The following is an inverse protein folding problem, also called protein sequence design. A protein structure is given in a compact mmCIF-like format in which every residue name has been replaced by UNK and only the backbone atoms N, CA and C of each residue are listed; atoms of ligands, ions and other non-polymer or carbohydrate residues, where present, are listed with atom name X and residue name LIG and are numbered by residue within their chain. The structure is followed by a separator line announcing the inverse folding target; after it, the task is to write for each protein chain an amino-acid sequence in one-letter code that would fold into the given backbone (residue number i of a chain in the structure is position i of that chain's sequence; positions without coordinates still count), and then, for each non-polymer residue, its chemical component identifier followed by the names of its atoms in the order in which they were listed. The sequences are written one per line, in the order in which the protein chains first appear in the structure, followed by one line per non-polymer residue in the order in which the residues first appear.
data_IF_399607550425
#
_entry.id   IF_399607550425
#
_cell.length_a   1.000
_cell.length_b   1.000
_cell.length_c   1.000
_cell.angle_alpha   90.00
_cell.angle_beta   90.00
_cell.angle_gamma   90.00
#
_symmetry.space_group_name_H-M   'P 1'
#
loop_
_entity.id
_entity.type
_entity.pdbx_description
1 polymer ?
#
# COMPACT_ATOMS: atom_id res chain seq x y z
N UNK A 1 -4.42 17.06 -4.13
CA UNK A 1 -2.98 15.47 -4.13
C UNK A 1 -4.17 14.69 -3.60
N UNK A 2 -3.66 13.58 -4.57
CA UNK A 2 -3.87 12.07 -3.67
C UNK A 2 -3.13 11.30 -3.33
N UNK A 3 -3.05 11.18 -1.96
CA UNK A 3 -2.23 9.78 -1.58
C UNK A 3 -2.78 8.24 -1.27
N UNK A 4 -1.81 7.41 -2.08
CA UNK A 4 -2.34 6.30 -1.92
C UNK A 4 -1.28 5.34 -0.26
N UNK A 5 -1.93 4.94 0.13
CA UNK A 5 -1.33 4.13 0.80
C UNK A 5 -1.57 2.49 0.98
N UNK A 6 -0.42 1.43 0.32
CA UNK A 6 -0.51 0.27 0.80
C UNK A 6 -0.29 -0.22 2.03
N UNK A 7 -0.66 -0.40 2.70
CA UNK A 7 -1.05 -0.80 4.18
C UNK A 7 -0.50 -2.39 4.16
N UNK A 8 0.79 -1.90 5.01
CA UNK A 8 1.99 -3.12 4.91
C UNK A 8 2.52 -3.54 3.37
N UNK A 9 2.42 -2.52 1.98
CA UNK A 9 3.25 -3.10 1.13
C UNK A 9 4.53 -2.50 1.64
N UNK A 10 5.80 -3.79 0.76
CA UNK A 10 6.83 -3.62 0.52
C UNK A 10 7.34 -3.43 -1.08
N UNK A 11 8.49 -3.73 -1.09
CA UNK A 11 9.22 -3.82 -2.31
C UNK A 11 8.89 -5.80 -2.78
N UNK A 12 8.88 -6.62 -2.18
CA UNK A 12 8.48 -7.70 -2.01
C UNK A 12 7.13 -7.51 -2.44
N UNK A 13 6.32 -7.19 -2.24
CA UNK A 13 4.96 -6.98 -1.84
C UNK A 13 4.62 -6.98 -3.44
N UNK A 14 4.95 -5.21 -3.86
CA UNK A 14 5.49 -4.97 -5.29
C UNK A 14 5.80 -6.14 -6.47
N UNK A 15 6.62 -6.91 -6.02
CA UNK A 15 7.60 -7.60 -6.80
C UNK A 15 6.37 -8.90 -7.03
N UNK A 16 5.50 -9.39 -6.03
CA UNK A 16 4.42 -10.56 -5.73
C UNK A 16 3.50 -10.28 -6.58
N UNK A 17 2.73 -8.92 -6.53
CA UNK A 17 1.88 -8.61 -7.69
C UNK A 17 2.18 -8.51 -8.59
N UNK A 18 3.33 -7.92 -9.08
CA UNK A 18 3.74 -7.94 -10.81
C UNK A 18 3.83 -9.02 -11.18
N UNK A 19 3.95 -10.23 -10.59
CA UNK A 19 4.21 -11.77 -10.88
C UNK A 19 2.96 -12.22 -10.75
N UNK A 20 1.77 -11.99 -10.08
CA UNK A 20 0.22 -12.49 -9.95
C UNK A 20 -0.30 -11.50 -11.34
N UNK A 21 0.27 -10.25 -11.34
CA UNK A 21 -0.57 -9.77 -12.55
C UNK A 21 -0.01 -10.34 -13.96
N UNK A 22 1.27 -11.17 -14.00
CA UNK A 22 1.97 -11.45 -14.72
C UNK A 22 1.15 -12.69 -15.47
N UNK A 23 0.85 -13.46 -14.23
CA UNK A 23 0.26 -14.95 -14.01
C UNK A 23 -0.84 -14.92 -14.38
N UNK A 24 -1.33 -13.53 -14.30
CA UNK A 24 -3.30 -13.52 -14.71
C UNK A 24 -3.49 -13.44 -15.89
N UNK A 25 -2.13 -12.70 -16.75
CA UNK A 25 -1.86 -12.26 -17.93
C UNK A 25 -1.58 -13.58 -18.80
N UNK A 26 -1.05 -14.58 -18.28
CA UNK A 26 -0.46 -15.49 -19.14
C UNK A 26 0.80 -14.97 -19.60
N UNK A 27 1.65 -14.13 -18.89
CA UNK A 27 2.82 -13.23 -19.13
C UNK A 27 4.11 -14.03 -18.48
N UNK A 28 5.32 -13.77 -18.54
CA UNK A 28 6.24 -14.18 -17.79
C UNK A 28 6.18 -13.07 -16.38
N UNK A 29 6.88 -12.97 -15.30
CA UNK A 29 7.64 -12.58 -14.11
C UNK A 29 8.31 -11.74 -14.97
N UNK A 30 8.06 -10.05 -14.91
CA UNK A 30 9.27 -9.22 -15.61
C UNK A 30 8.41 -8.57 -16.51
N UNK A 31 7.66 -8.99 -17.50
CA UNK A 31 6.98 -8.59 -18.94
C UNK A 31 6.06 -7.36 -18.40
N UNK A 32 5.93 -7.24 -17.00
CA UNK A 32 4.43 -6.92 -16.56
C UNK A 32 5.31 -6.00 -15.53
N UNK A 33 4.66 -4.43 -15.35
CA UNK A 33 5.29 -3.74 -13.99
C UNK A 33 3.78 -3.52 -13.40
N UNK A 34 3.46 -2.79 -12.26
CA UNK A 34 2.03 -2.48 -11.81
C UNK A 34 2.39 -0.93 -12.29
N UNK A 35 1.08 -0.24 -12.80
CA UNK A 35 0.86 0.58 -13.38
C UNK A 35 1.48 1.96 -12.58
N UNK A 36 2.02 2.11 -11.47
CA UNK A 36 2.74 3.56 -10.61
C UNK A 36 4.07 2.80 -10.86
N UNK A 37 4.89 1.76 -11.29
CA UNK A 37 5.78 1.98 -11.16
C UNK A 37 6.60 2.72 -12.58
N UNK A 38 6.23 3.61 -13.59
CA UNK A 38 6.56 4.04 -14.62
C UNK A 38 6.75 5.28 -14.14
N UNK A 39 6.17 5.75 -12.96
CA UNK A 39 5.90 7.39 -12.50
C UNK A 39 7.58 8.18 -12.71
N UNK A 40 7.72 9.18 -13.00
CA UNK A 40 8.73 9.49 -13.11
C UNK A 40 9.53 9.53 -11.70
N UNK A 41 9.22 9.58 -10.39
CA UNK A 41 9.54 10.46 -9.03
C UNK A 41 9.43 8.67 -8.16
N UNK A 42 10.56 8.16 -7.90
CA UNK A 42 11.30 7.06 -6.71
C UNK A 42 11.72 7.25 -5.57
N UNK A 43 11.60 6.71 -4.62
CA UNK A 43 11.81 7.25 -3.08
C UNK A 43 12.09 6.19 -2.41
N UNK A 44 13.29 6.02 -1.50
CA UNK A 44 12.90 4.93 -0.56
C UNK A 44 12.84 5.63 0.58
N UNK A 45 11.27 5.35 1.74
CA UNK A 45 10.66 5.36 2.94
C UNK A 45 11.16 5.04 3.81
N UNK A 46 11.68 5.57 5.02
CA UNK A 46 11.82 4.63 6.07
C UNK A 46 11.04 5.08 7.28
N UNK A 47 10.45 3.75 7.84
CA UNK A 47 9.15 3.41 8.43
C UNK A 47 9.20 3.35 9.47
N UNK A 48 9.61 4.48 10.31
CA UNK A 48 9.60 3.71 11.84
C UNK A 48 8.84 4.49 13.20
N UNK A 49 8.53 4.22 14.16
CA UNK A 49 7.48 4.99 15.27
C UNK A 49 8.59 5.51 16.26
N UNK A 50 8.16 6.13 16.58
CA UNK A 50 8.67 7.28 17.87
C UNK A 50 9.88 6.49 18.74
N UNK A 51 8.71 5.03 19.42
CA UNK A 51 9.43 4.15 20.37
C UNK A 51 9.83 3.03 19.87
N UNK A 52 9.74 2.36 18.69
CA UNK A 52 9.80 0.95 17.92
C UNK A 52 10.62 1.35 16.87
N UNK A 53 11.46 0.30 16.36
CA UNK A 53 12.01 0.25 15.10
C UNK A 53 11.19 -0.52 14.05
N UNK A 54 9.73 -0.64 14.05
CA UNK A 54 8.63 -1.67 13.96
C UNK A 54 7.52 -0.56 13.66
N UNK A 55 7.02 0.42 12.72
CA UNK A 55 5.55 1.21 13.25
C UNK A 55 4.40 0.08 13.09
N UNK A 56 2.98 0.42 13.50
CA UNK A 56 2.08 -0.02 13.78
C UNK A 56 1.49 0.77 12.75
N UNK A 57 -0.03 0.83 12.07
CA UNK A 57 -0.48 1.56 10.89
C UNK A 57 -1.21 2.58 11.73
N UNK A 58 -1.40 2.21 12.78
CA UNK A 58 -2.09 3.91 13.48
C UNK A 58 -0.75 5.28 13.92
N UNK A 59 0.65 4.52 14.38
CA UNK A 59 1.37 5.57 14.29
C UNK A 59 2.44 6.20 13.11
N UNK A 60 2.39 4.81 11.60
CA UNK A 60 2.81 5.33 10.59
C UNK A 60 1.51 6.44 9.84
N UNK A 61 0.48 6.12 9.76
CA UNK A 61 -0.82 7.07 9.74
C UNK A 61 -0.59 8.56 10.39
N UNK A 62 -0.26 8.06 11.68
CA UNK A 62 0.09 9.54 12.57
C UNK A 62 1.05 10.63 11.68
N UNK A 63 1.93 9.97 11.66
CA UNK A 63 3.38 10.11 10.42
C UNK A 63 3.12 10.72 9.12
N UNK A 64 2.28 9.99 8.52
CA UNK A 64 1.97 10.50 7.63
C UNK A 64 0.92 11.32 6.89
N UNK A 65 0.10 11.49 7.63
CA UNK A 65 -1.14 12.46 7.52
C UNK A 65 -1.99 13.02 9.02
N UNK A 66 -1.36 12.41 10.07
CA UNK A 66 -2.00 12.78 11.76
C UNK A 66 -3.68 12.64 12.31
N UNK A 67 -4.03 11.10 11.46
CA UNK A 67 -4.76 10.90 12.68
C UNK A 67 -6.56 10.48 12.51
N UNK A 68 -6.83 9.41 12.18
CA UNK A 68 -8.33 9.12 12.47
C UNK A 68 -8.35 7.40 12.01
N UNK A 69 -8.98 6.54 13.26
CA UNK A 69 -9.07 5.03 12.90
C UNK A 69 -10.73 5.32 12.84
N UNK A 70 -10.88 3.59 11.22
CA UNK A 70 -12.14 2.91 11.66
C UNK A 70 -12.45 2.03 12.77
N UNK A 71 -14.07 1.93 12.63
CA UNK A 71 -14.64 0.79 13.97
C UNK A 71 -14.45 -0.51 12.92
N UNK A 72 -14.90 -1.10 11.49
CA UNK A 72 -14.56 -2.21 11.56
C UNK A 72 -14.17 -2.26 9.61
N UNK A 73 -12.99 -3.78 9.55
CA UNK A 73 -12.72 -3.97 8.04
C UNK A 73 -14.12 -4.22 7.11
N UNK A 74 -13.78 -3.56 5.49
CA UNK A 74 -14.20 -4.14 4.86
C UNK A 74 -13.60 -5.86 4.40
N UNK A 75 -14.49 -6.26 3.31
CA UNK A 75 -14.19 -7.76 3.05
C UNK A 75 -13.13 -8.01 2.05
N UNK A 76 -12.59 -8.58 2.14
CA UNK A 76 -11.09 -8.93 0.67
C UNK A 76 -11.93 -8.88 -0.16
N UNK A 77 -11.11 -8.13 -1.44
CA UNK A 77 -11.59 -8.46 -2.45
C UNK A 77 -12.18 -9.34 -3.54
N UNK A 78 -10.93 -10.20 -3.23
CA UNK A 78 -11.38 -11.66 -3.63
C UNK A 78 -13.17 -12.10 -3.03
N UNK A 79 -13.36 -11.76 -1.95
CA UNK A 79 -14.84 -12.51 -1.08
C UNK A 79 -15.67 -11.06 -1.41
N UNK A 80 -15.30 -9.58 -1.95
CA UNK A 80 -16.27 -8.97 -2.45
C UNK A 80 -17.12 -9.06 -2.82
N UNK A 81 -18.87 -8.94 -2.15
CA UNK A 81 -20.04 -8.96 -2.90
C UNK A 81 -20.89 -7.85 -3.36
N UNK A 82 -21.14 -7.28 -2.03
CA UNK A 82 -22.45 -6.38 -2.07
C UNK A 82 -21.85 -5.09 -1.37
N UNK A 83 -20.25 -4.88 -1.38
CA UNK A 83 -19.64 -4.08 -1.08
C UNK A 83 -18.65 -3.01 -2.28
N UNK A 84 -18.56 -1.86 -2.48
CA UNK A 84 -17.70 -1.19 -2.99
C UNK A 84 -16.64 -1.33 -3.22
N UNK A 85 -15.87 -2.05 -4.36
CA UNK A 85 -14.52 -1.94 -4.59
C UNK A 85 -13.76 -0.46 -3.89
N UNK A 86 -11.98 -0.55 -3.96
CA UNK A 86 -11.40 0.26 -3.55
C UNK A 86 -11.67 1.30 -5.02
N UNK A 87 -11.33 0.53 -5.98
CA UNK A 87 -11.82 2.06 -7.50
C UNK A 87 -13.00 2.56 -7.17
N UNK A 88 -14.09 2.01 -7.02
CA UNK A 88 -15.28 3.08 -7.07
C UNK A 88 -15.28 3.84 -5.80
N UNK A 89 -15.16 3.38 -4.54
CA UNK A 89 -15.04 4.27 -3.60
C UNK A 89 -13.80 5.78 -4.15
N UNK A 90 -12.65 5.36 -4.83
CA UNK A 90 -11.62 6.37 -5.20
C UNK A 90 -12.45 7.41 -6.19
N UNK A 91 -12.86 6.54 -7.15
CA UNK A 91 -13.43 7.22 -8.18
C UNK A 91 -15.00 8.17 -7.42
N UNK A 92 -15.88 7.88 -6.28
CA UNK A 92 -16.38 8.22 -5.58
C UNK A 92 -16.12 10.16 -5.19
N UNK A 93 -15.12 9.14 -4.49
CA UNK A 93 -14.53 10.51 -3.01
C UNK A 93 -14.03 11.41 -4.45
N UNK A 94 -13.33 11.48 -5.71
CA UNK A 94 -13.10 12.48 -6.45
C UNK A 94 -13.47 12.70 -7.05
N UNK A 95 -14.75 12.60 -7.33
CA UNK A 95 -16.42 13.27 -8.13
C UNK A 95 -16.71 14.20 -7.03
N UNK A 96 -17.05 13.65 -5.54
CA UNK A 96 -17.22 14.66 -5.13
C UNK A 96 -16.33 15.55 -4.60
N UNK A 97 -15.20 15.36 -3.96
CA UNK A 97 -14.42 16.56 -3.96
C UNK A 97 -13.82 17.67 -4.99
N UNK A 98 -13.78 16.80 -6.02
CA UNK A 98 -13.72 17.83 -7.61
C UNK A 98 -14.66 18.99 -7.06
N UNK A 99 -15.82 19.23 -6.53
CA UNK A 99 -16.55 20.45 -6.38
C UNK A 99 -16.18 21.57 -5.79
N UNK A 100 -15.05 21.47 -4.98
CA UNK A 100 -14.23 22.53 -4.68
C UNK A 100 -13.49 22.92 -5.26
N UNK A 101 -13.56 24.42 -5.81
CA UNK A 101 -12.61 25.08 -6.76
C UNK A 101 -11.37 25.38 -6.40
N UNK A 102 -11.40 25.07 -4.62
CA UNK A 102 -9.77 25.09 -4.03
C UNK A 102 -8.93 24.06 -4.03
N UNK A 103 -9.23 23.23 -4.91
CA UNK A 103 -9.25 21.52 -4.80
C UNK A 103 -9.23 20.94 -3.50
N UNK A 104 -8.41 19.52 -3.34
CA UNK A 104 -8.78 18.86 -2.43
C UNK A 104 -6.89 17.69 -2.13
N UNK A 105 -7.23 17.62 -0.56
CA UNK A 105 -6.41 16.21 -0.29
C UNK A 105 -7.83 15.06 -0.47
N UNK A 106 -6.39 13.70 -1.02
CA UNK A 106 -7.94 12.63 -1.16
C UNK A 106 -6.36 11.24 -0.35
N UNK A 107 -7.17 10.77 0.27
CA UNK A 107 -6.69 9.64 0.55
C UNK A 107 -6.96 8.49 0.41
N UNK A 108 -6.21 7.18 -0.25
CA UNK A 108 -7.30 5.94 -0.40
C UNK A 108 -5.92 5.09 0.11
N UNK A 109 -6.73 3.95 0.77
CA UNK A 109 -5.81 3.16 1.29
C UNK A 109 -5.78 1.84 0.73
N UNK A 110 -5.02 0.70 0.93
CA UNK A 110 -5.28 -0.72 0.30
C UNK A 110 -5.23 -1.12 1.52
N UNK A 111 -5.89 -0.78 2.69
CA UNK A 111 -5.65 -1.40 4.02
C UNK A 111 -5.88 -2.95 4.37
N UNK A 112 -6.21 -3.61 3.53
CA UNK A 112 -6.44 -5.11 3.63
C UNK A 112 -5.18 -5.86 3.15
N UNK A 113 -3.97 -5.33 2.40
CA UNK A 113 -2.66 -5.77 2.38
C UNK A 113 -2.34 -6.25 3.39
N UNK A 114 -2.19 -5.77 3.85
CA UNK A 114 -1.50 -6.10 5.67
C UNK A 114 -2.36 -7.11 6.47
N UNK A 115 -3.34 -7.11 6.30
CA UNK A 115 -4.36 -8.36 6.90
C UNK A 115 -3.87 -9.59 6.21
N UNK A 116 -3.93 -9.62 4.83
CA UNK A 116 -3.34 -10.69 4.22
C UNK A 116 -1.86 -10.64 4.60
N UNK A 117 -1.25 -9.93 4.88
CA UNK A 117 0.04 -10.60 5.17
C UNK A 117 0.79 -11.28 6.69
N UNK A 118 -0.20 -10.52 7.48
CA UNK A 118 -0.84 -10.67 8.94
C UNK A 118 -1.00 -12.56 9.05
N UNK A 119 -1.95 -12.97 8.40
CA UNK A 119 -2.11 -14.04 8.29
C UNK A 119 -1.61 -15.17 7.49
N UNK A 120 -0.43 -14.50 6.90
CA UNK A 120 0.54 -15.42 5.93
C UNK A 120 -0.48 -15.87 4.59
N UNK A 121 -1.57 -15.28 4.10
CA UNK A 121 -2.15 -15.09 3.39
C UNK A 121 -1.26 -14.58 2.14
N UNK A 122 -0.53 -15.37 0.86
CA UNK A 122 -0.14 -13.97 -0.14
C UNK A 122 -1.08 -13.84 -1.07
N UNK A 123 -2.13 -14.97 -1.30
CA UNK A 123 -3.06 -14.83 -2.37
C UNK A 123 -3.92 -13.52 -2.37
N UNK A 124 -3.98 -13.67 -0.68
CA UNK A 124 -5.03 -12.21 -0.48
C UNK A 124 -4.66 -10.84 -0.31
N UNK A 125 -3.59 -10.61 0.31
CA UNK A 125 -2.21 -9.57 0.19
C UNK A 125 -2.28 -8.83 -1.27
N UNK A 126 -1.55 -10.41 -2.16
CA UNK A 126 -1.51 -9.51 -3.67
C UNK A 126 -2.39 -9.93 -4.48
N UNK A 127 -3.74 -9.99 -4.01
CA UNK A 127 -5.26 -10.04 -4.96
C UNK A 127 -5.05 -8.12 -4.49
N UNK A 128 -5.22 -7.58 -2.74
CA UNK A 128 -5.20 -6.68 -2.46
C UNK A 128 -4.78 -5.41 -3.07
N UNK A 129 -3.10 -6.09 -3.63
CA UNK A 129 -2.47 -4.50 -3.97
C UNK A 129 -2.57 -4.99 -5.80
N UNK A 130 -3.45 -5.31 -6.14
CA UNK A 130 -4.06 -5.52 -7.68
C UNK A 130 -5.44 -4.29 -7.34
N UNK A 131 -5.91 -4.78 -6.17
CA UNK A 131 -7.08 -3.66 -6.34
C UNK A 131 -7.01 -2.19 -5.67
N UNK A 132 -5.36 -1.93 -5.50
CA UNK A 132 -4.76 -0.48 -4.88
C UNK A 132 -4.34 -0.20 -6.39
N UNK A 133 -4.14 -1.43 -7.49
CA UNK A 133 -3.63 -0.72 -8.66
C UNK A 133 -4.66 -0.12 -9.43
N UNK A 134 -5.76 -0.92 -9.27
CA UNK A 134 -7.27 -0.38 -10.05
C UNK A 134 -7.41 0.89 -9.45
N UNK A 135 -7.72 0.67 -8.30
CA UNK A 135 -7.40 2.37 -7.53
C UNK A 135 -6.72 3.34 -8.07
N UNK A 136 -5.46 3.24 -8.29
CA UNK A 136 -4.54 4.67 -8.36
C UNK A 136 -4.73 4.68 -10.23
N UNK A 137 -4.68 3.46 -11.10
CA UNK A 137 -5.42 3.48 -12.31
C UNK A 137 -6.58 4.56 -12.58
N UNK A 138 -7.63 4.34 -12.02
CA UNK A 138 -8.50 4.84 -11.63
C UNK A 138 -8.89 6.32 -11.43
N UNK A 139 -7.92 6.84 -10.64
CA UNK A 139 -7.72 8.10 -10.38
C UNK A 139 -6.72 9.04 -11.37
N UNK A 140 -5.55 8.19 -11.57
CA UNK A 140 -5.42 8.72 -13.13
C UNK A 140 -5.98 8.91 -14.08
N UNK A 141 -7.00 8.09 -14.18
CA UNK A 141 -8.19 8.19 -15.35
C UNK A 141 -9.29 9.68 -14.72
N UNK A 142 -9.21 10.38 -13.62
CA UNK A 142 -10.15 11.08 -13.75
C UNK A 142 -9.89 12.44 -12.99
N UNK A 143 -8.42 12.56 -13.17
CA UNK A 143 -7.64 13.69 -12.79
C UNK A 143 -6.68 14.44 -13.92
N UNK A 144 -6.65 15.79 -13.47
CA UNK A 144 -5.21 16.24 -14.15
C UNK A 144 -4.26 16.26 -13.71
N UNK A 145 -2.67 15.29 -14.68
CA UNK A 145 -1.83 15.27 -13.75
C UNK A 145 -0.70 16.47 -14.32
N UNK A 146 -1.37 17.49 -14.90
CA UNK A 146 -0.66 18.76 -14.80
C UNK A 146 -1.36 19.73 -13.31
N UNK A 147 -2.08 19.39 -12.91
CA UNK A 147 -2.63 20.11 -11.44
C UNK A 147 -2.06 18.97 -10.67
N UNK A 148 -2.72 17.70 -10.44
CA UNK A 148 -3.09 17.14 -9.85
C UNK A 148 -1.43 16.07 -9.27
N UNK A 149 -0.62 16.35 -8.06
CA UNK A 149 0.25 15.76 -7.27
C UNK A 149 -0.23 14.44 -6.98
N UNK A 150 0.00 13.10 -7.34
CA UNK A 150 -0.79 11.93 -6.94
C UNK A 150 1.00 10.88 -6.17
N UNK A 151 0.89 10.79 -5.20
CA UNK A 151 1.92 9.60 -4.13
C UNK A 151 1.46 8.58 -4.16
N UNK A 152 2.06 7.08 -4.38
CA UNK A 152 1.60 5.76 -3.99
C UNK A 152 3.06 5.61 -2.92
N UNK A 153 2.69 5.02 -1.57
CA UNK A 153 3.64 4.91 -0.64
C UNK A 153 2.97 3.47 0.45
N UNK A 154 3.75 2.77 0.93
CA UNK A 154 3.59 2.38 2.19
C UNK A 154 3.42 3.13 3.54
N UNK A 155 3.03 2.52 4.73
CA UNK A 155 3.03 2.99 5.80
C UNK A 155 4.50 2.21 6.68
N UNK A 156 4.02 0.72 6.27
CA UNK A 156 5.22 0.07 6.99
C UNK A 156 5.42 -1.57 5.56
N UNK A 157 6.35 -2.25 6.04
CA UNK A 157 6.96 -3.39 5.07
C UNK A 157 6.52 -4.45 6.04
N UNK A 158 6.64 -5.93 5.90
CA UNK A 158 5.63 -7.41 6.03
C UNK A 158 7.22 -8.15 6.27
N UNK A 159 6.95 -9.54 6.95
CA UNK A 159 8.10 -10.33 7.08
C UNK A 159 7.50 -11.15 5.97
N UNK A 160 7.52 -10.41 4.50
CA UNK A 160 7.53 -11.37 3.59
C UNK A 160 8.18 -11.27 2.05
N UNK A 161 8.70 -12.20 1.48
CA UNK A 161 9.81 -12.20 0.47
C UNK A 161 8.79 -13.05 -0.44
N UNK A 162 9.69 -12.53 -1.97
CA UNK A 162 9.14 -13.56 -2.92
C UNK A 162 11.08 -14.35 -2.90
N UNK A 163 11.03 -15.27 -3.31
CA UNK A 163 12.79 -16.08 -2.86
C UNK A 163 12.69 -17.25 -4.05
N UNK A 164 13.82 -17.60 -4.25
CA UNK A 164 14.03 -18.91 -5.30
C UNK A 164 14.49 -18.48 -6.14
N UNK A 165 14.44 -19.37 -6.97
CA UNK A 165 14.67 -19.36 -8.50
C UNK A 165 13.77 -19.94 -9.64
N UNK A 166 12.83 -20.39 -8.68
CA UNK A 166 11.78 -20.58 -9.95
C UNK A 166 11.18 -19.62 -11.16
N UNK A 167 10.80 -20.55 -12.63
CA UNK A 167 10.90 -20.48 -13.46
C UNK A 167 9.91 -19.25 -13.81
N UNK A 168 10.30 -18.02 -14.58
CA UNK A 168 9.81 -16.58 -15.09
C UNK A 168 8.20 -17.05 -15.12
N UNK A 169 7.93 -18.20 -16.05
CA UNK A 169 6.58 -17.95 -16.24
C UNK A 169 5.80 -19.05 -15.02
N UNK A 170 6.56 -19.45 -13.85
CA UNK A 170 5.88 -19.87 -12.72
C UNK A 170 4.82 -18.88 -12.26
N UNK A 171 3.43 -20.00 -11.00
CA UNK A 171 2.77 -18.59 -10.31
C UNK A 171 3.47 -18.10 -9.47
N UNK A 172 3.35 -17.35 -8.61
CA UNK A 172 4.07 -16.36 -7.67
C UNK A 172 3.24 -17.32 -6.42
N UNK A 173 2.38 -17.42 -6.48
CA UNK A 173 2.02 -18.73 -5.25
C UNK A 173 2.28 -19.89 -5.55
N UNK A 174 3.05 -20.31 -6.60
CA UNK A 174 3.91 -22.07 -6.46
C UNK A 174 4.54 -22.22 -5.58
N UNK A 175 4.98 -23.18 -5.68
CA UNK A 175 6.29 -23.85 -5.15
C UNK A 175 7.17 -24.07 -5.83
N UNK A 176 8.66 -23.31 -5.84
CA UNK A 176 9.93 -23.45 -6.38
C UNK A 176 10.40 -25.13 -6.08
N UNK A 177 10.68 -25.70 -6.77
CA UNK A 177 11.74 -27.41 -7.16
C UNK A 177 12.41 -26.99 -7.95
N UNK A 178 13.22 -25.80 -8.17
CA UNK A 178 14.60 -25.91 -9.26
C UNK A 178 15.74 -26.19 -7.78
N UNK A 179 15.52 -26.09 -6.84
CA UNK A 179 16.28 -26.57 -5.79
C UNK A 179 15.70 -27.12 -4.39
N UNK A 180 15.73 -27.91 -3.39
CA UNK A 180 15.29 -28.66 -2.99
C UNK A 180 15.74 -27.98 -1.34
N UNK A 181 15.20 -28.26 -0.06
CA UNK A 181 15.61 -27.84 0.86
C UNK A 181 16.58 -28.82 1.46
N UNK A 182 17.18 -28.57 2.15
CA UNK A 182 18.13 -29.72 3.40
C UNK A 182 17.26 -31.06 3.73
N UNK A 183 15.79 -30.43 4.03
CA UNK A 183 15.29 -31.83 4.02
C UNK A 183 14.34 -32.59 2.89
N UNK A 184 14.82 -32.58 1.52
CA UNK A 184 14.32 -32.90 -0.01
C UNK A 184 13.17 -32.64 -0.16
N UNK A 185 12.11 -31.42 0.59
CA UNK A 185 11.02 -30.74 -0.13
C UNK A 185 10.99 -29.49 -0.66
N UNK A 186 10.42 -29.10 -1.71
CA UNK A 186 10.10 -27.81 -2.28
C UNK A 186 9.74 -26.79 -1.23
N UNK A 187 9.81 -25.30 -1.67
CA UNK A 187 9.28 -24.41 -0.94
C UNK A 187 8.57 -23.52 -1.75
N UNK A 188 7.88 -22.98 -1.38
CA UNK A 188 6.80 -22.05 -1.93
C UNK A 188 7.93 -20.32 -2.25
N UNK A 189 7.42 -20.23 -3.36
CA UNK A 189 8.26 -18.84 -4.06
C UNK A 189 7.74 -17.32 -2.92
N UNK A 190 6.39 -17.24 -2.85
CA UNK A 190 5.81 -16.52 -1.94
C UNK A 190 6.18 -17.37 -0.66
N UNK A 191 6.90 -16.35 0.57
CA UNK A 191 7.15 -16.88 1.70
C UNK A 191 7.58 -15.80 2.75
N UNK A 192 7.19 -16.13 4.14
CA UNK A 192 7.72 -15.34 5.80
C UNK A 192 8.36 -15.98 6.26
N UNK A 193 8.66 -14.83 6.70
CA UNK A 193 9.61 -15.17 8.04
C UNK A 193 9.15 -15.18 8.96
N UNK A 194 7.89 -14.83 9.58
CA UNK A 194 6.86 -14.90 10.96
C UNK A 194 5.54 -15.10 10.34
N UNK A 195 4.78 -15.94 11.39
CA UNK A 195 3.59 -15.42 11.02
C UNK A 195 2.95 -17.34 11.56
N UNK A 196 1.27 -17.14 11.24
CA UNK A 196 0.73 -18.59 11.17
C UNK A 196 0.58 -19.72 10.94
N UNK A 197 1.93 -19.60 9.73
CA UNK A 197 2.15 -20.66 8.41
C UNK A 197 3.27 -21.62 8.96
N UNK A 198 3.58 -20.73 10.25
CA UNK A 198 4.66 -21.52 10.56
C UNK A 198 4.81 -22.57 11.62
N UNK A 199 5.31 -23.98 11.22
CA UNK A 199 5.55 -25.07 12.24
C UNK A 199 5.96 -25.06 13.95
N UNK A 200 5.23 -25.20 14.76
CA UNK A 200 5.91 -25.33 16.16
C UNK A 200 6.45 -26.68 16.47
N UNK A 201 7.76 -26.86 17.05
CA UNK A 201 7.89 -28.23 17.29
C UNK A 201 8.01 -29.39 16.92
N UNK A 202 7.51 -29.22 14.92
CA UNK A 202 7.66 -30.10 14.39
C UNK A 202 8.48 -30.10 12.82
N UNK A 203 9.18 -30.98 12.45
CA UNK A 203 9.72 -30.24 10.96
C UNK A 203 9.22 -29.72 10.02
N UNK A 204 9.68 -29.58 8.76
CA UNK A 204 8.81 -28.17 8.18
C UNK A 204 8.30 -29.59 7.49
N UNK A 205 7.13 -29.01 6.53
CA UNK A 205 6.15 -29.95 5.72
C UNK A 205 6.38 -29.93 5.05
N UNK A 206 6.18 -30.98 3.91
CA UNK A 206 6.85 -31.13 2.68
C UNK A 206 4.87 -30.21 2.14
N UNK A 207 5.18 -29.64 1.32
CA UNK A 207 4.04 -28.92 0.48
C UNK A 207 3.73 -29.48 -0.72
N UNK A 208 4.56 -30.26 -1.14
CA UNK A 208 4.20 -30.64 -3.03
C UNK A 208 2.42 -31.51 -2.93
N UNK A 209 1.88 -31.50 -1.51
CA UNK A 209 0.19 -32.38 -1.83
C UNK A 209 -0.41 -31.39 -1.24
N UNK A 210 0.04 -30.04 -0.99
CA UNK A 210 -1.11 -29.25 -0.26
C UNK A 210 -1.92 -28.31 -1.55
N UNK A 211 -2.84 -28.15 -1.01
CA UNK A 211 -3.96 -27.08 -1.93
C UNK A 211 -3.63 -25.85 -2.06
N UNK A 212 -2.53 -25.38 -2.63
CA UNK A 212 -2.12 -24.26 -2.07
C UNK A 212 -2.68 -23.08 -2.54
N UNK A 213 -3.56 -23.41 -3.77
CA UNK A 213 -4.41 -22.48 -4.03
C UNK A 213 -6.21 -22.41 -3.66
N UNK A 214 -5.87 -23.19 -2.48
CA UNK A 214 -7.19 -23.02 -2.00
C UNK A 214 -7.68 -21.90 -1.45
N UNK A 215 -8.80 -21.80 -0.67
CA UNK A 215 -9.13 -20.51 0.11
C UNK A 215 -8.90 -20.65 1.51
N UNK A 216 -8.10 -19.43 1.57
CA UNK A 216 -7.85 -19.20 3.52
C UNK A 216 -6.19 -20.10 3.38
N UNK A 217 -5.46 -20.46 1.90
CA UNK A 217 -4.50 -20.93 2.19
C UNK A 217 -2.85 -20.46 2.58
N UNK A 218 -2.24 -20.98 3.47
CA UNK A 218 -1.13 -20.06 4.43
C UNK A 218 0.66 -20.50 3.70
N UNK A 219 0.77 -19.59 3.28
CA UNK A 219 2.39 -20.10 2.95
C UNK A 219 3.14 -20.08 4.20
N UNK A 220 4.00 -20.62 3.99
CA UNK A 220 4.84 -21.51 5.35
C UNK A 220 5.94 -20.38 5.51
N UNK A 221 5.73 -20.36 6.73
CA UNK A 221 6.49 -18.97 8.12
C UNK A 221 8.05 -19.43 8.96
N UNK A 222 9.10 -19.42 8.91
CA UNK A 222 9.99 -19.29 9.52
C UNK A 222 10.29 -19.61 11.22
N UNK A 223 9.17 -18.20 11.73
CA UNK A 223 9.23 -18.18 13.09
C UNK A 223 7.49 -18.58 13.30
N UNK A 224 6.80 -19.39 14.10
CA UNK A 224 5.64 -19.56 14.29
C UNK A 224 5.33 -18.73 15.08
N UNK A 225 4.14 -17.62 14.31
CA UNK A 225 3.35 -17.26 15.91
C UNK A 225 2.02 -16.47 15.17
N UNK A 226 1.23 -16.04 16.01
CA UNK A 226 -0.82 -15.60 15.83
C UNK A 226 -0.68 -15.42 14.83
N UNK A 227 0.07 -14.06 14.29
CA UNK A 227 0.06 -13.20 13.70
C UNK A 227 1.44 -12.66 13.20
N UNK A 228 1.61 -12.89 11.84
CA UNK A 228 2.89 -12.09 11.07
C UNK A 228 3.44 -10.88 11.32
N UNK A 229 5.03 -10.62 11.48
CA UNK A 229 4.94 -9.27 11.97
C UNK A 229 5.08 -8.22 10.55
N UNK A 230 4.93 -6.91 10.99
CA UNK A 230 5.43 -6.05 10.42
C UNK A 230 7.07 -6.03 9.79
N UNK A 231 7.76 -5.74 9.15
CA UNK A 231 9.18 -5.45 8.79
C UNK A 231 9.04 -3.42 8.79
N UNK A 232 10.69 -3.59 9.27
CA UNK A 232 10.83 -2.30 9.50
C UNK A 232 12.10 -1.49 7.89
N UNK A 233 12.29 -2.73 6.68
CA UNK A 233 12.89 -2.41 5.74
C UNK A 233 12.26 -1.03 4.79
N UNK A 234 12.72 -0.17 4.78
CA UNK A 234 12.59 1.17 3.70
C UNK A 234 11.24 0.68 2.46
N UNK A 235 10.55 1.68 2.24
CA UNK A 235 9.55 0.84 1.58
C UNK A 235 9.27 2.28 0.48
N UNK A 236 9.20 1.54 -0.41
CA UNK A 236 8.89 2.68 -1.89
C UNK A 236 7.89 3.24 -2.09
N UNK A 237 8.16 4.69 -2.39
CA UNK A 237 7.22 6.00 -2.93
C UNK A 237 7.12 6.04 -3.92
N UNK A 238 6.34 6.45 -4.67
CA UNK A 238 6.15 7.11 -6.29
C UNK A 238 5.68 8.29 -5.96
N UNK A 239 5.81 9.11 -7.19
CA UNK A 239 5.15 10.02 -7.24
C UNK A 239 4.76 10.94 -8.64
N UNK A 240 3.93 11.33 -9.16
CA UNK A 240 3.72 12.10 -10.37
C UNK A 240 2.87 13.22 -10.38
N UNK A 241 3.11 13.95 -11.03
CA UNK A 241 2.34 15.27 -11.37
C UNK A 241 3.01 16.58 -10.89
N UNK A 242 2.14 17.83 -10.68
CA UNK A 242 3.37 18.71 -10.18
C UNK A 242 4.01 18.75 -8.73
N UNK A 243 5.46 19.39 -9.00
CA UNK A 243 5.82 18.89 -7.18
C UNK A 243 6.55 17.50 -6.91
N UNK A 244 6.27 16.06 -8.29
CA UNK A 244 6.74 14.79 -7.79
C UNK A 244 8.47 15.01 -7.37
N UNK A 245 9.01 15.74 -8.13
CA UNK A 245 10.42 15.69 -7.96
C UNK A 245 11.24 16.10 -6.50
N UNK A 246 10.09 16.33 -5.71
CA UNK A 246 9.91 16.43 -4.43
C UNK A 246 10.97 15.16 -3.96
N UNK A 247 10.00 14.06 -4.48
CA UNK A 247 10.26 12.82 -3.79
C UNK A 247 11.47 12.14 -4.50
N UNK A 248 12.51 12.15 -3.83
CA UNK A 248 13.76 11.79 -4.13
C UNK A 248 14.62 11.37 -3.23
N UNK A 249 15.22 10.61 -3.41
CA UNK A 249 16.32 9.63 -2.59
C UNK A 249 15.96 9.30 -1.46
N UNK A 250 16.33 8.99 -0.46
CA UNK A 250 15.91 8.31 1.03
C UNK A 250 15.32 9.49 1.91
N UNK A 251 14.42 9.26 2.19
CA UNK A 251 13.56 10.17 3.41
C UNK A 251 12.78 9.37 4.23
N UNK A 252 12.71 10.07 5.47
CA UNK A 252 11.42 9.95 6.44
C UNK A 252 10.30 9.48 6.62
N UNK A 253 9.27 8.78 7.01
CA UNK A 253 8.37 8.70 6.67
C UNK A 253 7.33 10.33 6.99
N UNK A 254 8.04 10.93 8.19
CA UNK A 254 7.57 12.64 8.00
C UNK A 254 7.51 12.98 6.88
N UNK A 255 8.74 13.37 5.97
CA UNK A 255 8.99 13.75 5.26
C UNK A 255 7.33 13.92 4.16
N UNK A 256 6.87 12.82 4.07
CA UNK A 256 5.52 12.85 3.17
C UNK A 256 4.22 14.23 4.05
N UNK A 257 4.44 13.92 5.15
CA UNK A 257 3.59 15.59 6.11
C UNK A 257 3.86 17.00 5.66
N UNK A 258 5.08 17.08 5.50
CA UNK A 258 6.18 18.04 4.85
C UNK A 258 5.89 18.31 3.39
N UNK A 259 5.66 17.50 2.59
CA UNK A 259 6.33 17.78 1.19
C UNK A 259 4.53 17.99 0.48
N UNK A 260 3.80 17.41 1.31
CA UNK A 260 1.87 17.45 1.57
C UNK A 260 1.55 18.73 1.76
N UNK A 261 1.68 19.23 2.76
CA UNK A 261 1.76 20.82 3.09
C UNK A 261 2.09 21.80 2.25
N UNK A 262 3.88 21.57 1.93
CA UNK A 262 4.28 22.61 0.67
C UNK A 262 4.08 22.36 -0.32
N UNK A 263 2.89 20.92 -1.33
CA UNK A 263 2.89 21.10 -2.09
C UNK A 263 1.49 21.82 -2.43
N UNK A 264 0.40 21.74 -1.30
CA UNK A 264 -1.08 22.08 -0.86
C UNK A 264 -1.01 23.59 -0.33
N UNK A 265 0.30 24.63 -0.08
CA UNK A 265 0.25 25.55 0.29
C UNK A 265 -0.39 25.67 1.66
N UNK A 266 -0.36 25.12 2.25
CA UNK A 266 -0.87 24.88 3.68
C UNK A 266 0.27 25.63 4.63
N UNK A 267 -0.09 25.85 5.87
CA UNK A 267 0.34 26.35 6.73
C UNK A 267 2.44 25.90 7.30
N UNK A 268 2.74 27.18 6.96
CA UNK A 268 3.90 27.15 6.46
C UNK A 268 4.96 27.20 5.89
N UNK A 269 3.78 27.19 4.70
CA UNK A 269 4.87 27.09 3.37
C UNK A 269 3.74 28.29 2.02
N UNK A 270 2.95 29.02 2.41
CA UNK A 270 2.22 30.22 2.04
C UNK A 270 2.81 30.98 1.12
N UNK A 271 3.74 31.26 1.80
CA UNK A 271 5.09 32.21 0.78
C UNK A 271 5.74 31.84 -0.36
N UNK A 272 5.51 30.61 -0.18
CA UNK A 272 6.52 29.44 -1.30
C UNK A 272 6.47 30.49 -2.71
N UNK A 273 7.51 30.04 -3.45
CA UNK A 273 6.95 30.60 -5.01
C UNK A 273 5.84 30.68 -5.98
N UNK A 274 5.60 28.82 -5.66
CA UNK A 274 4.77 28.22 -6.23
C UNK A 274 3.17 28.55 -6.03
N UNK A 275 3.31 29.11 -4.48
CA UNK A 275 2.45 29.10 -4.01
C UNK A 275 1.64 30.67 -3.92
N UNK A 276 2.60 31.73 -3.73
CA UNK A 276 2.66 32.54 -4.82
C UNK A 276 1.88 33.03 -6.07
N UNK A 277 2.56 32.78 -6.74
CA UNK A 277 2.00 32.48 -8.62
C UNK A 277 0.47 32.02 -8.51
N UNK A 278 0.01 30.98 -7.34
CA UNK A 278 -1.31 30.76 -7.42
C UNK A 278 -2.88 31.67 -6.67
N UNK A 279 -2.04 33.14 -6.60
CA UNK A 279 -2.84 33.68 -5.77
C UNK A 279 -3.89 33.41 -4.49
N UNK A 280 -3.10 32.34 -3.58
CA UNK A 280 -3.90 31.59 -2.81
C UNK A 280 -4.08 32.70 -1.61
N UNK A 281 -4.73 33.01 -1.10
CA UNK A 281 -5.17 34.25 -0.06
C UNK A 281 -4.53 33.72 1.11
N UNK A 282 -3.60 34.10 2.17
CA UNK A 282 -3.33 33.75 3.08
C UNK A 282 -4.41 33.42 4.23
N UNK A 283 -4.54 31.88 4.77
CA UNK A 283 -5.03 31.81 5.89
C UNK A 283 -4.18 30.91 7.13
N UNK A 284 -4.41 31.27 8.09
CA UNK A 284 -3.62 30.92 8.89
C UNK A 284 -4.13 29.34 9.28
N UNK A 285 -3.93 28.17 9.09
CA UNK A 285 -3.94 26.82 9.64
C UNK A 285 -3.94 26.90 10.81
N UNK A 286 -3.26 26.98 11.96
CA UNK A 286 -2.99 26.26 13.34
C UNK A 286 -3.62 25.01 13.12
N UNK A 287 -2.69 23.83 13.63
CA UNK A 287 -3.47 22.59 14.00
C UNK A 287 -4.17 22.54 15.67
N UNK A 288 -5.52 22.98 15.65
CA UNK A 288 -6.15 22.90 16.36
C UNK A 288 -6.87 21.71 15.87
N UNK A 289 -7.01 20.07 16.58
CA UNK A 289 -8.03 19.15 16.96
C UNK A 289 -9.26 19.20 15.89
N UNK A 290 -9.56 20.36 14.57
CA UNK A 290 -10.77 20.16 13.80
C UNK A 290 -10.46 20.42 12.13
N UNK A 291 -10.02 19.54 11.16
CA UNK A 291 -9.89 18.68 10.08
C UNK A 291 -11.03 18.04 9.69
N UNK A 292 -12.27 17.98 9.84
CA UNK A 292 -13.06 17.28 9.60
C UNK A 292 -13.18 16.59 7.90
N UNK A 293 -12.47 15.18 7.69
CA UNK A 293 -12.75 14.27 7.11
C UNK A 293 -13.16 12.81 6.92
N UNK A 294 -13.72 12.72 5.39
CA UNK A 294 -14.76 11.84 5.27
C UNK A 294 -13.80 10.49 5.60
N UNK A 295 -13.36 9.40 6.29
CA UNK A 295 -12.65 8.57 5.89
C UNK A 295 -14.05 7.51 5.98
N UNK A 296 -14.21 6.68 5.13
CA UNK A 296 -15.08 5.61 4.65
C UNK A 296 -14.54 4.10 4.96
N UNK A 297 -15.68 4.34 6.30
CA UNK A 297 -16.62 3.13 7.15
C UNK A 297 -17.77 4.38 7.52
N UNK A 298 -18.89 4.40 6.43
CA UNK A 298 -20.26 4.57 6.67
C UNK A 298 -19.79 6.56 6.11
N UNK A 299 -20.59 6.55 5.09
CA UNK A 299 -20.85 8.06 5.00
C UNK A 299 -21.16 8.86 6.18
N UNK A 300 -21.12 9.35 6.99
CA UNK A 300 -21.61 10.40 7.91
C UNK A 300 -21.78 11.93 6.95
N UNK A 301 -23.22 11.87 6.19
CA UNK A 301 -23.71 13.11 5.84
C UNK A 301 -23.78 14.26 7.51
N UNK A 302 -23.08 15.24 7.56
CA UNK A 302 -23.68 16.13 8.15
C UNK A 302 -23.66 17.14 7.24
N UNK A 303 -25.24 18.24 7.18
CA UNK A 303 -24.51 19.32 6.87
C UNK A 303 -24.52 19.73 8.67
N UNK A 304 -23.87 21.30 7.93
CA UNK A 304 -24.13 22.15 9.02
C UNK A 304 -24.44 23.40 8.58
N UNK A 305 -25.25 24.57 8.81
CA UNK A 305 -26.00 25.67 8.04
C UNK A 305 -24.68 26.68 7.99
#
# INVERSE_FOLDING_TARGET
MILFVGDGLSSSTITGARYLKAANMNKSAGDVVLDWELWPAISLLHTFSANRMTTDSAASATALLCGLTAQDHLDYEIHRTDQPSLAEMTEKGIKFLSRNPKGYLLLVEGGRIDHGHHSNQARYALTEMLALEKAVSTAMSRVSLNETLMVVTADHSHAYGVIGYGNRRRHVLDLDNSRLGSDGYPYFISAYFSGPGGSAKQPRRDPSNDRIFEDGYRQQALVPLSSATHAADGVPLYAIGPLSQLFHRSMDNTYVAHATTFALCLEGYQEEPHCIRRNVSPKRYVCPYQLLFLIGAQIVLTSVM
#
